data_IF_972531000324
#
_entry.id   IF_972531000324
#
_cell.length_a   1.000
_cell.length_b   1.000
_cell.length_c   1.000
_cell.angle_alpha   90.00
_cell.angle_beta   90.00
_cell.angle_gamma   90.00
#
_symmetry.space_group_name_H-M   'P 1'
#
loop_
_entity.id
_entity.type
_entity.pdbx_description
1 polymer ?
#
# COMPACT_ATOMS: atom_id res chain seq x y z
N UNK A 1 -4.33 -21.33 19.95
CA UNK A 1 -4.06 -19.71 19.58
C UNK A 1 -4.95 -19.03 20.32
N UNK A 2 -5.00 -17.59 20.82
CA UNK A 2 -5.79 -16.80 21.11
C UNK A 2 -6.39 -15.89 19.41
N UNK A 3 -7.78 -15.54 19.15
CA UNK A 3 -7.62 -14.26 18.62
C UNK A 3 -9.12 -13.64 18.82
N UNK A 4 -8.39 -12.08 19.32
CA UNK A 4 -9.23 -11.28 19.87
C UNK A 4 -9.67 -9.97 19.06
N UNK A 5 -11.13 -10.02 18.94
CA UNK A 5 -11.45 -9.30 18.06
C UNK A 5 -11.64 -7.90 18.65
N UNK A 6 -11.09 -6.80 17.98
CA UNK A 6 -10.89 -5.30 18.85
C UNK A 6 -11.89 -4.27 17.78
N UNK A 7 -12.51 -3.82 18.10
CA UNK A 7 -13.18 -2.45 17.82
C UNK A 7 -13.47 -1.53 18.73
N UNK A 8 -12.58 -0.53 18.17
CA UNK A 8 -12.59 1.17 18.92
C UNK A 8 -12.69 2.46 17.83
N UNK A 9 -13.30 3.56 18.86
CA UNK A 9 -13.81 4.26 18.54
C UNK A 9 -12.61 5.10 17.63
N UNK A 10 -12.41 6.30 16.81
CA UNK A 10 -11.52 7.20 16.58
C UNK A 10 -11.69 8.62 16.93
N UNK A 11 -10.50 9.24 17.19
CA UNK A 11 -10.39 10.91 17.79
C UNK A 11 -11.22 11.21 16.55
N UNK A 12 -11.79 10.76 15.28
CA UNK A 12 -12.90 12.04 14.34
C UNK A 12 -13.51 11.19 13.90
N UNK A 13 -13.99 10.16 14.35
CA UNK A 13 -15.57 8.79 14.49
C UNK A 13 -15.70 8.01 15.50
N UNK A 14 -16.72 7.93 15.76
CA UNK A 14 -17.36 7.29 16.74
C UNK A 14 -17.72 5.79 16.19
N UNK A 15 -18.33 4.95 17.35
CA UNK A 15 -19.20 3.77 16.64
C UNK A 15 -20.71 4.28 16.00
N UNK A 16 -21.07 4.02 14.79
CA UNK A 16 -21.91 4.09 13.49
C UNK A 16 -23.34 3.60 14.38
N UNK A 17 -23.76 4.32 14.20
CA UNK A 17 -25.66 4.08 14.18
C UNK A 17 -25.41 2.66 13.84
N UNK A 18 -25.62 2.06 12.87
CA UNK A 18 -25.58 0.37 12.66
C UNK A 18 -24.74 -0.72 13.59
N UNK A 19 -24.23 0.32 14.80
CA UNK A 19 -23.42 -0.86 15.67
C UNK A 19 -21.43 -0.61 15.14
N UNK A 20 -21.53 -0.51 14.13
CA UNK A 20 -19.81 -0.83 13.49
C UNK A 20 -18.88 0.47 14.49
N UNK A 21 -17.48 -0.13 14.45
CA UNK A 21 -16.47 0.93 15.04
C UNK A 21 -15.33 0.88 14.20
N UNK A 22 -15.29 2.73 13.84
CA UNK A 22 -14.40 2.53 12.77
C UNK A 22 -13.19 2.38 12.31
N UNK A 23 -12.69 1.98 13.69
CA UNK A 23 -11.18 1.33 13.82
C UNK A 23 -11.34 -0.24 14.37
N UNK A 24 -11.35 -1.72 13.20
CA UNK A 24 -11.39 -3.07 13.43
C UNK A 24 -10.35 -3.85 13.23
N UNK A 25 -10.04 -4.97 14.28
CA UNK A 25 -8.95 -5.89 13.75
C UNK A 25 -9.28 -7.12 14.82
N UNK A 26 -8.31 -7.92 14.46
CA UNK A 26 -7.68 -9.13 15.39
C UNK A 26 -6.65 -9.56 16.14
N UNK A 27 -6.26 -9.76 17.28
CA UNK A 27 -5.07 -9.44 17.51
C UNK A 27 -5.28 -10.86 18.06
N UNK A 28 -3.65 -11.76 17.27
CA UNK A 28 -3.31 -12.81 17.95
C UNK A 28 -2.14 -13.42 18.65
N UNK A 29 -2.05 -14.00 19.45
CA UNK A 29 -0.98 -14.19 20.76
C UNK A 29 -1.21 -15.94 21.17
N UNK A 30 -0.47 -16.44 21.36
CA UNK A 30 -0.36 -17.98 22.02
C UNK A 30 -0.93 -17.68 23.10
N UNK A 31 -1.53 -18.88 23.66
CA UNK A 31 -2.39 -19.19 24.89
C UNK A 31 -1.25 -19.32 26.02
N UNK A 32 -1.64 -18.86 26.71
CA UNK A 32 -0.77 -18.85 28.33
C UNK A 32 0.42 -17.77 28.52
N UNK A 33 0.44 -17.14 27.47
CA UNK A 33 1.62 -16.11 27.06
C UNK A 33 1.70 -14.71 26.89
N UNK A 34 1.50 -13.72 27.53
CA UNK A 34 1.39 -12.54 26.75
C UNK A 34 3.16 -11.78 26.49
N UNK A 35 2.77 -11.59 25.16
CA UNK A 35 3.87 -11.23 23.82
C UNK A 35 4.66 -9.71 24.99
N UNK A 36 5.67 -9.30 24.85
CA UNK A 36 6.36 -8.13 25.18
C UNK A 36 6.55 -7.29 23.86
N UNK A 37 6.56 -8.26 22.49
CA UNK A 37 6.46 -7.73 21.04
C UNK A 37 5.45 -8.26 19.83
N UNK A 38 5.15 -6.94 19.64
CA UNK A 38 4.04 -7.25 18.38
C UNK A 38 4.12 -6.59 17.32
N UNK A 39 3.64 -7.16 16.24
CA UNK A 39 3.07 -6.80 14.75
C UNK A 39 2.26 -6.01 14.82
N UNK A 40 1.83 -4.93 14.04
CA UNK A 40 0.90 -4.38 13.36
C UNK A 40 0.90 -3.99 12.00
N UNK A 41 -0.29 -4.87 11.26
CA UNK A 41 -0.49 -4.44 10.20
C UNK A 41 -2.20 -3.72 9.72
N UNK A 42 -1.16 -2.74 8.51
CA UNK A 42 -2.65 -2.44 8.04
C UNK A 42 -2.67 -1.94 6.62
N UNK A 43 -3.55 -1.89 5.65
CA UNK A 43 -3.67 -1.13 4.36
C UNK A 43 -4.80 -0.51 3.81
N UNK A 44 -4.46 0.10 2.67
CA UNK A 44 -5.72 1.42 2.51
C UNK A 44 -7.21 1.08 2.33
N UNK A 45 -7.50 -0.48 1.82
CA UNK A 45 -8.21 -0.52 1.39
C UNK A 45 -9.01 -2.17 1.71
N UNK A 46 -7.96 -3.28 1.89
CA UNK A 46 -7.88 -4.49 1.98
C UNK A 46 -8.76 -4.97 3.64
N UNK A 47 -9.10 -5.83 3.57
CA UNK A 47 -9.13 -6.61 5.02
C UNK A 47 -7.72 -6.80 5.75
N UNK A 48 -7.58 -6.30 6.49
CA UNK A 48 -5.91 -6.95 7.27
C UNK A 48 -6.18 -7.45 8.50
N UNK A 49 -7.24 -7.69 9.18
CA UNK A 49 -7.52 -8.32 10.14
C UNK A 49 -7.48 -9.59 10.49
N UNK A 50 -7.68 -10.98 9.45
CA UNK A 50 -6.96 -12.07 9.19
C UNK A 50 -5.94 -12.35 8.47
N UNK A 51 -4.81 -10.92 8.32
CA UNK A 51 -3.37 -11.41 7.78
C UNK A 51 -2.73 -12.37 7.88
N UNK A 52 -2.75 -13.11 6.54
CA UNK A 52 -2.01 -14.28 6.57
C UNK A 52 -0.75 -15.20 7.69
N UNK A 53 0.11 -13.65 8.22
CA UNK A 53 1.34 -13.76 8.89
C UNK A 53 0.48 -14.11 10.28
N UNK A 54 -0.40 -13.57 10.88
CA UNK A 54 -0.66 -13.61 12.05
C UNK A 54 -0.37 -14.61 12.73
N UNK A 55 -1.08 -15.71 12.89
CA UNK A 55 -0.98 -16.98 13.22
C UNK A 55 0.79 -17.43 13.37
N UNK A 56 1.60 -17.56 12.46
CA UNK A 56 2.50 -17.71 12.41
C UNK A 56 3.71 -16.83 13.22
N UNK A 57 3.23 -15.53 12.96
CA UNK A 57 3.81 -14.62 14.32
C UNK A 57 3.96 -14.74 15.63
N UNK A 58 2.24 -15.19 15.89
CA UNK A 58 2.27 -15.29 17.17
C UNK A 58 2.49 -17.07 17.57
N UNK A 59 2.52 -17.94 16.77
CA UNK A 59 3.37 -19.33 17.51
C UNK A 59 5.04 -19.10 17.65
N UNK A 60 5.40 -17.84 17.09
CA UNK A 60 6.77 -17.60 16.88
C UNK A 60 7.06 -16.55 18.48
N UNK A 61 5.65 -16.62 19.24
CA UNK A 61 5.46 -15.54 20.61
C UNK A 61 5.57 -14.04 19.94
N UNK A 62 5.33 -12.97 19.33
CA UNK A 62 5.22 -12.38 18.90
C UNK A 62 3.95 -12.10 18.56
N UNK A 63 2.85 -10.67 19.63
CA UNK A 63 1.85 -10.84 19.14
C UNK A 63 1.51 -9.86 17.29
N UNK A 64 0.65 -10.33 17.29
CA UNK A 64 0.11 -9.94 16.02
C UNK A 64 -1.54 -9.36 15.76
N UNK A 65 -1.52 -8.09 15.78
CA UNK A 65 -2.63 -7.10 15.25
C UNK A 65 -3.15 -6.73 13.54
N UNK A 66 -3.74 -8.07 13.07
CA UNK A 66 -4.50 -7.52 11.82
C UNK A 66 -5.27 -6.05 12.28
N UNK A 67 -4.98 -5.32 11.42
CA UNK A 67 -5.87 -3.43 12.07
C UNK A 67 -6.40 -3.19 10.32
N UNK A 68 -7.57 -3.10 10.74
CA UNK A 68 -8.15 -2.12 9.48
C UNK A 68 -8.48 -0.57 10.35
N UNK A 69 -8.67 0.60 9.29
CA UNK A 69 -8.59 1.46 9.18
C UNK A 69 -10.15 1.67 8.59
N UNK A 70 -10.92 3.18 9.10
CA UNK A 70 -12.21 3.13 8.38
C UNK A 70 -12.16 2.95 6.95
N UNK A 71 -11.02 3.05 5.98
CA UNK A 71 -11.15 3.05 4.40
C UNK A 71 -11.38 1.37 4.13
N UNK A 72 -11.30 0.65 5.19
CA UNK A 72 -11.74 -1.16 4.49
C UNK A 72 -12.99 -1.19 3.60
N UNK A 73 -12.59 -1.38 2.22
CA UNK A 73 -13.68 -1.37 0.93
C UNK A 73 -14.12 0.17 0.40
N UNK A 74 -14.09 1.11 1.17
CA UNK A 74 -13.90 2.49 0.98
C UNK A 74 -12.65 3.53 0.39
N UNK A 75 -12.40 3.00 -0.49
CA UNK A 75 -10.74 3.59 -0.79
C UNK A 75 -10.98 4.95 -2.00
N UNK A 76 -12.35 5.15 -2.46
CA UNK A 76 -13.12 6.37 -2.79
C UNK A 76 -13.29 7.47 -1.80
N UNK A 77 -13.20 7.40 -0.39
CA UNK A 77 -12.94 8.32 0.51
C UNK A 77 -12.02 8.33 1.22
N UNK A 78 -10.81 7.58 1.16
CA UNK A 78 -9.33 7.55 1.90
C UNK A 78 -8.77 9.40 2.15
N UNK A 79 -8.45 9.03 3.02
CA UNK A 79 -8.18 10.73 3.85
C UNK A 79 -7.06 9.75 4.51
N UNK A 80 -5.45 10.22 4.26
CA UNK A 80 -4.04 9.98 4.75
C UNK A 80 -3.99 10.04 6.06
N UNK A 81 -4.66 11.29 6.69
CA UNK A 81 -4.16 12.06 7.89
C UNK A 81 -5.22 10.85 8.81
N UNK A 82 -6.60 10.91 8.29
CA UNK A 82 -7.45 9.85 8.99
C UNK A 82 -6.95 8.54 9.55
N UNK A 83 -6.54 8.10 8.43
CA UNK A 83 -6.15 7.16 8.03
C UNK A 83 -4.93 7.03 9.31
N UNK A 84 -3.98 7.62 9.29
CA UNK A 84 -2.74 7.88 10.01
C UNK A 84 -3.21 7.54 11.83
N UNK A 85 -4.05 8.60 11.86
CA UNK A 85 -4.87 8.70 12.91
C UNK A 85 -5.48 7.00 13.62
N UNK A 86 -6.23 6.33 12.80
CA UNK A 86 -6.82 4.89 12.78
C UNK A 86 -5.85 4.20 13.08
N UNK A 87 -4.74 3.54 12.59
CA UNK A 87 -3.33 3.06 12.62
C UNK A 87 -3.08 3.91 14.39
N UNK A 88 -2.78 4.75 14.80
CA UNK A 88 -2.16 5.27 15.48
C UNK A 88 -3.18 4.81 17.26
N UNK A 89 -4.50 4.70 16.55
CA UNK A 89 -5.60 3.62 18.10
C UNK A 89 -5.38 2.63 17.93
N UNK A 90 -5.01 1.71 17.32
CA UNK A 90 -4.09 0.07 17.04
C UNK A 90 -3.01 0.35 17.66
N UNK A 91 -1.75 0.96 17.15
CA UNK A 91 -0.65 1.24 18.32
C UNK A 91 -0.47 1.52 19.81
N UNK A 92 -1.71 2.46 19.83
CA UNK A 92 -2.08 2.50 21.33
C UNK A 92 -2.77 1.34 21.87
N UNK A 93 -3.28 0.90 21.64
CA UNK A 93 -4.19 -0.14 22.11
C UNK A 93 -3.04 -1.24 22.33
N UNK A 94 -2.39 -1.63 21.37
CA UNK A 94 -1.14 -2.61 21.93
C UNK A 94 -0.06 -2.36 22.93
N UNK A 95 0.14 -0.80 23.13
CA UNK A 95 0.77 -0.62 24.28
C UNK A 95 0.47 -0.51 25.65
N UNK A 96 -0.94 0.38 25.37
CA UNK A 96 -1.84 0.55 26.67
C UNK A 96 -2.80 -0.56 27.32
N UNK A 97 -3.17 -1.04 26.60
CA UNK A 97 -4.08 -2.55 26.84
C UNK A 97 -3.84 -3.79 26.81
N UNK A 98 -2.98 -3.98 26.02
CA UNK A 98 -1.96 -5.35 26.13
C UNK A 98 -1.01 -5.38 26.21
N UNK A 99 -0.30 -4.48 27.08
CA UNK A 99 0.66 -3.93 27.79
C UNK A 99 2.01 -4.05 26.40
N UNK A 100 2.24 -4.36 25.38
CA UNK A 100 3.22 -4.34 24.45
C UNK A 100 4.51 -3.54 24.50
N UNK A 101 5.44 -3.73 25.17
CA UNK A 101 6.62 -2.91 25.22
C UNK A 101 7.35 -2.24 23.82
N UNK A 102 7.53 -3.55 22.96
CA UNK A 102 8.05 -3.29 21.27
C UNK A 102 6.67 -3.53 20.08
N UNK A 103 6.83 -2.11 19.32
CA UNK A 103 5.44 -2.44 18.45
C UNK A 103 6.52 -2.37 17.24
N UNK A 104 6.48 -3.38 16.31
CA UNK A 104 6.87 -2.89 15.22
C UNK A 104 5.44 -3.22 13.60
N UNK A 105 5.79 -2.10 13.19
CA UNK A 105 5.31 -1.70 12.13
C UNK A 105 5.32 -2.90 10.70
N UNK A 106 4.12 -3.55 10.26
CA UNK A 106 4.40 -4.51 8.86
C UNK A 106 3.79 -3.52 8.08
N UNK A 107 4.56 -2.89 6.63
CA UNK A 107 3.72 -2.84 5.96
C UNK A 107 3.82 -3.84 4.97
N UNK A 108 2.89 -4.72 4.32
CA UNK A 108 2.92 -5.64 3.07
C UNK A 108 2.02 -4.79 2.10
N UNK A 109 2.61 -4.98 0.79
CA UNK A 109 1.77 -4.36 -0.45
C UNK A 109 1.47 -2.95 -0.78
N UNK A 110 0.28 -2.50 -0.37
CA UNK A 110 0.49 -0.95 -0.23
C UNK A 110 0.47 -0.44 1.00
N UNK A 111 0.40 -1.68 2.17
CA UNK A 111 0.62 -1.19 3.94
C UNK A 111 2.13 -0.93 3.61
N UNK A 112 2.79 -1.00 2.65
CA UNK A 112 3.94 -0.57 2.79
C UNK A 112 4.54 1.48 2.96
N UNK A 113 4.00 1.90 1.73
CA UNK A 113 3.50 3.19 2.25
C UNK A 113 3.20 3.65 2.87
N UNK A 114 1.89 3.33 3.06
CA UNK A 114 0.49 3.60 3.98
C UNK A 114 1.24 3.75 5.80
N UNK A 115 1.79 2.38 6.07
CA UNK A 115 2.77 2.00 6.91
C UNK A 115 4.38 2.99 7.76
N UNK A 116 4.94 3.60 6.46
CA UNK A 116 5.73 4.63 6.33
C UNK A 116 5.30 5.87 6.60
N UNK A 117 4.15 6.31 6.08
CA UNK A 117 3.40 7.38 6.49
C UNK A 117 3.13 7.95 8.13
N UNK A 118 3.00 6.37 8.69
CA UNK A 118 2.80 6.83 10.19
C UNK A 118 3.58 6.82 10.39
N UNK A 119 4.58 6.10 10.82
CA UNK A 119 5.63 5.71 11.50
C UNK A 119 6.35 7.17 10.87
N UNK A 120 6.65 7.92 9.87
CA UNK A 120 7.14 9.27 9.41
C UNK A 120 6.45 10.30 10.73
N UNK A 121 5.29 10.68 10.27
CA UNK A 121 4.58 11.15 10.72
C UNK A 121 4.11 10.90 12.23
N UNK A 122 4.24 9.88 13.21
CA UNK A 122 4.72 9.99 14.32
C UNK A 122 6.05 10.00 15.04
N UNK A 123 6.92 10.15 14.22
CA UNK A 123 8.10 10.62 14.36
C UNK A 123 8.23 11.72 14.30
N UNK A 124 8.09 12.51 13.14
CA UNK A 124 8.50 14.36 13.05
C UNK A 124 6.97 14.55 11.86
N UNK A 125 6.26 15.06 12.65
CA UNK A 125 4.65 15.48 11.64
C UNK A 125 4.98 15.96 10.82
N UNK A 126 4.51 15.54 9.63
CA UNK A 126 5.09 16.07 8.34
C UNK A 126 3.88 16.12 7.27
N UNK A 127 2.57 15.05 7.27
CA UNK A 127 1.61 14.89 6.51
C UNK A 127 0.67 16.68 6.80
N UNK A 128 0.08 16.60 5.37
CA UNK A 128 -0.89 18.04 5.57
C UNK A 128 -2.03 17.74 5.25
N UNK A 129 -3.44 18.04 5.56
CA UNK A 129 -4.63 17.49 4.82
C UNK A 129 -4.87 17.95 3.57
N UNK A 130 -5.85 17.33 3.01
CA UNK A 130 -5.74 17.94 1.70
C UNK A 130 -6.52 19.54 1.57
N UNK A 131 -6.44 20.05 0.20
CA UNK A 131 -7.04 21.71 0.62
C UNK A 131 -8.35 21.68 0.75
N UNK A 132 -8.64 22.37 2.03
CA UNK A 132 -9.94 23.24 1.92
C UNK A 132 -10.38 22.54 3.31
N UNK A 133 -9.80 21.07 3.82
CA UNK A 133 -9.53 20.59 4.74
C UNK A 133 -9.17 21.00 6.07
N UNK A 134 -9.43 20.51 7.63
CA UNK A 134 -8.57 20.62 8.62
C UNK A 134 -8.11 19.23 8.50
N UNK A 135 -6.82 18.90 9.76
CA UNK A 135 -6.10 18.20 9.76
C UNK A 135 -7.10 17.12 10.88
N UNK A 136 -7.11 16.03 10.50
CA UNK A 136 -7.51 15.04 11.64
C UNK A 136 -7.14 15.13 13.22
N UNK A 137 -8.29 15.41 13.89
CA UNK A 137 -7.70 15.21 15.54
C UNK A 137 -6.75 14.21 15.83
N UNK A 138 -5.91 14.50 16.62
CA UNK A 138 -4.92 13.43 17.18
C UNK A 138 -3.34 13.12 15.93
N UNK A 139 -3.64 13.47 15.00
CA UNK A 139 -2.32 13.54 13.74
C UNK A 139 -1.16 14.03 14.27
N UNK A 140 -1.18 14.70 15.46
CA UNK A 140 0.03 14.76 15.83
C UNK A 140 0.40 14.42 17.32
N UNK A 141 -0.17 13.23 17.65
CA UNK A 141 -0.59 12.68 19.09
C UNK A 141 -0.14 11.38 18.49
N UNK A 142 0.12 10.73 17.91
CA UNK A 142 0.88 10.00 17.11
C UNK A 142 1.88 8.88 17.98
N UNK A 143 1.78 7.51 18.31
CA UNK A 143 3.10 7.13 19.51
C UNK A 143 3.79 6.18 17.97
N UNK A 144 5.20 6.57 17.75
CA UNK A 144 5.71 5.82 16.70
C UNK A 144 6.14 4.57 17.58
N UNK A 145 6.22 3.45 16.49
CA UNK A 145 6.97 2.63 16.60
C UNK A 145 8.03 2.32 16.71
N UNK A 146 8.76 0.67 16.89
CA UNK A 146 9.89 1.00 17.40
C UNK A 146 10.56 0.38 15.78
N UNK A 147 10.22 -0.30 15.44
CA UNK A 147 10.57 -1.07 14.07
C UNK A 147 9.48 -1.00 12.52
N UNK A 148 10.24 -1.34 11.47
CA UNK A 148 9.42 -1.24 10.47
C UNK A 148 10.11 -2.31 9.52
N UNK A 149 9.14 -3.39 9.13
CA UNK A 149 9.03 -4.35 8.24
C UNK A 149 7.75 -4.14 7.06
N UNK A 150 9.42 -3.92 5.76
CA UNK A 150 8.17 -3.85 4.76
C UNK A 150 8.21 -4.97 3.71
N UNK A 151 7.24 -5.71 3.11
CA UNK A 151 7.30 -7.54 2.64
C UNK A 151 6.53 -7.23 1.66
N UNK A 152 6.85 -7.76 0.25
CA UNK A 152 6.03 -7.90 -1.16
C UNK A 152 5.44 -5.98 -1.14
N UNK A 153 6.21 -5.18 -0.97
CA UNK A 153 5.56 -3.63 -1.03
C UNK A 153 6.34 -2.67 -1.97
N UNK A 154 5.00 -1.84 -2.63
CA UNK A 154 5.31 -1.20 -3.53
C UNK A 154 5.98 0.19 -3.21
N UNK A 155 6.60 0.92 -3.96
CA UNK A 155 6.85 2.39 -3.39
C UNK A 155 5.84 3.61 -2.98
N UNK A 156 4.41 3.30 -3.56
CA UNK A 156 3.26 4.03 -3.19
C UNK A 156 1.73 3.94 -3.97
N UNK A 157 0.47 4.41 -4.03
CA UNK A 157 -0.23 3.95 -4.79
C UNK A 157 -0.33 4.97 -5.61
N UNK A 158 0.64 6.32 -5.64
CA UNK A 158 1.10 6.99 -7.02
C UNK A 158 1.46 6.56 -8.18
N UNK A 159 3.09 5.86 -7.48
CA UNK A 159 3.98 5.25 -8.20
C UNK A 159 3.66 3.78 -8.82
N UNK A 160 3.03 3.02 -8.07
CA UNK A 160 2.60 2.11 -8.59
C UNK A 160 1.57 1.81 -9.72
N UNK A 161 0.71 2.86 -9.37
CA UNK A 161 -0.56 3.12 -10.12
C UNK A 161 0.01 3.73 -11.46
N UNK A 162 0.65 4.57 -11.88
CA UNK A 162 1.46 4.80 -12.93
C UNK A 162 1.96 3.98 -13.36
N UNK A 163 2.91 2.88 -13.08
CA UNK A 163 3.38 2.02 -13.25
C UNK A 163 2.42 0.68 -14.09
N UNK A 164 1.34 0.94 -13.10
CA UNK A 164 0.18 0.19 -14.31
C UNK A 164 -0.79 0.89 -15.43
N UNK A 165 -0.62 2.08 -15.13
CA UNK A 165 -1.63 2.68 -16.44
C UNK A 165 -1.15 2.08 -17.76
N UNK A 166 -2.11 1.88 -18.35
CA UNK A 166 -2.47 1.41 -19.94
C UNK A 166 -1.94 2.84 -20.68
N UNK A 167 -0.75 2.95 -21.14
CA UNK A 167 -0.07 4.38 -22.18
C UNK A 167 -0.88 4.57 -22.90
N UNK A 168 -1.69 3.67 -23.32
CA UNK A 168 -2.38 4.01 -24.91
C UNK A 168 -3.68 4.31 -25.12
N UNK A 169 -4.41 4.61 -23.45
CA UNK A 169 -5.65 5.18 -23.62
C UNK A 169 -5.49 6.74 -24.22
N UNK A 170 -6.42 7.16 -25.28
CA UNK A 170 -6.37 8.82 -25.57
C UNK A 170 -7.79 9.45 -24.91
N UNK A 171 -8.90 8.34 -24.73
CA UNK A 171 -9.79 9.31 -23.79
C UNK A 171 -10.12 8.54 -22.98
N UNK A 172 -10.44 9.45 -21.20
CA UNK A 172 -10.47 8.82 -19.99
C UNK A 172 -12.01 8.52 -20.33
N UNK A 173 -12.72 8.62 -20.82
CA UNK A 173 -14.30 8.38 -20.76
C UNK A 173 -14.84 7.33 -21.59
N UNK A 174 -13.73 6.84 -22.91
CA UNK A 174 -13.94 5.76 -23.53
C UNK A 174 -12.73 4.52 -23.83
N UNK A 175 -13.68 3.64 -22.84
CA UNK A 175 -12.83 2.62 -22.71
C UNK A 175 -12.34 1.12 -24.03
N UNK A 176 -12.43 2.00 -25.30
CA UNK A 176 -11.78 1.38 -26.49
C UNK A 176 -10.90 2.05 -27.07
N UNK A 177 -10.71 3.40 -27.44
CA UNK A 177 -10.28 4.01 -28.19
C UNK A 177 -8.80 4.24 -27.61
N UNK A 178 -7.98 3.55 -28.71
CA UNK A 178 -6.74 3.51 -27.97
C UNK A 178 -5.94 3.91 -29.41
N UNK A 179 -4.30 4.30 -29.04
CA UNK A 179 -3.61 4.80 -29.42
C UNK A 179 -2.15 3.64 -29.58
N UNK A 180 -2.45 3.11 -31.05
CA UNK A 180 -1.72 1.77 -31.48
C UNK A 180 -0.43 1.96 -31.55
N UNK A 181 0.61 2.95 -31.35
CA UNK A 181 1.85 2.78 -31.45
C UNK A 181 2.17 2.83 -29.66
N UNK A 182 1.75 2.51 -28.56
CA UNK A 182 1.81 2.75 -27.36
C UNK A 182 0.74 1.56 -26.72
N UNK A 183 0.40 0.48 -27.80
CA UNK A 183 -1.17 -0.24 -27.59
C UNK A 183 0.25 -1.41 -26.69
N UNK A 184 0.33 -1.84 -25.46
CA UNK A 184 0.95 -2.83 -24.89
C UNK A 184 0.90 -4.23 -26.11
N UNK A 185 -0.47 -4.23 -25.77
CA UNK A 185 -0.88 -5.87 -26.29
C UNK A 185 -1.11 -6.08 -27.97
N UNK A 186 -0.50 -4.72 -28.58
CA UNK A 186 -0.24 -4.95 -30.33
C UNK A 186 0.88 -5.82 -30.53
N UNK A 187 0.42 -6.90 -31.11
CA UNK A 187 1.71 -7.80 -31.47
C UNK A 187 2.76 -7.24 -32.49
N UNK A 188 2.58 -5.73 -32.81
CA UNK A 188 3.79 -4.80 -33.78
C UNK A 188 4.58 -4.31 -32.57
N UNK A 189 4.12 -4.10 -31.64
CA UNK A 189 4.79 -3.62 -30.96
C UNK A 189 5.68 -4.61 -29.67
N UNK A 190 5.14 -6.32 -29.87
CA UNK A 190 5.15 -7.15 -28.77
C UNK A 190 6.17 -7.64 -28.46
N UNK A 191 6.40 -8.42 -27.33
CA UNK A 191 7.91 -8.70 -26.83
C UNK A 191 8.88 -9.30 -27.40
N UNK A 192 10.26 -9.43 -27.15
CA UNK A 192 10.59 -8.14 -25.87
C UNK A 192 10.31 -6.74 -26.54
N UNK A 193 10.14 -6.13 -25.96
CA UNK A 193 9.91 -4.23 -25.81
C UNK A 193 11.20 -4.12 -26.13
N UNK A 194 11.32 -3.27 -27.06
CA UNK A 194 12.27 -2.18 -27.41
C UNK A 194 13.08 -1.02 -26.15
N UNK A 195 14.23 -1.02 -25.82
CA UNK A 195 14.43 0.24 -25.06
C UNK A 195 13.46 1.59 -25.35
N UNK A 196 13.81 2.27 -26.82
CA UNK A 196 13.12 2.65 -27.25
C UNK A 196 11.11 2.97 -26.50
N UNK A 197 10.49 1.75 -27.27
CA UNK A 197 9.51 1.53 -26.86
C UNK A 197 9.20 1.84 -25.20
N UNK A 198 9.82 0.90 -24.33
CA UNK A 198 9.50 1.29 -23.07
C UNK A 198 9.83 2.89 -22.68
N UNK A 199 10.65 3.64 -22.74
CA UNK A 199 10.89 4.88 -22.53
C UNK A 199 9.74 5.51 -23.02
N UNK A 200 8.87 5.46 -24.47
CA UNK A 200 7.91 6.45 -24.52
C UNK A 200 6.88 5.95 -23.97
N UNK A 201 7.03 4.76 -23.66
CA UNK A 201 5.61 4.00 -23.11
C UNK A 201 5.82 4.33 -21.33
N UNK A 202 6.47 4.63 -20.64
CA UNK A 202 7.20 5.54 -19.19
C UNK A 202 6.42 6.61 -19.31
N UNK A 203 6.86 7.34 -20.39
CA UNK A 203 6.54 9.33 -20.65
C UNK A 203 5.48 9.01 -20.94
N UNK A 204 4.47 8.29 -21.52
CA UNK A 204 3.03 8.43 -21.90
C UNK A 204 2.25 8.01 -20.54
N UNK A 205 2.75 7.00 -19.32
CA UNK A 205 2.04 6.71 -18.49
C UNK A 205 2.11 8.15 -17.64
N UNK A 206 3.17 8.55 -17.27
CA UNK A 206 3.57 9.62 -16.50
C UNK A 206 2.28 11.06 -16.92
N UNK A 207 2.46 11.10 -18.36
CA UNK A 207 1.71 12.07 -18.92
C UNK A 207 0.19 11.59 -18.55
N UNK A 208 -0.23 10.53 -18.65
CA UNK A 208 -1.56 10.37 -18.35
C UNK A 208 -1.89 10.80 -17.07
N UNK A 209 -1.22 10.30 -15.96
CA UNK A 209 -0.98 10.34 -14.53
C UNK A 209 -1.15 12.16 -14.25
N UNK A 210 -0.53 12.98 -14.91
CA UNK A 210 -0.75 14.31 -14.93
C UNK A 210 -1.55 14.89 -15.42
N UNK A 211 -2.13 14.52 -16.74
CA UNK A 211 -3.42 15.06 -17.61
C UNK A 211 -4.50 14.71 -16.46
N UNK A 212 -5.07 13.47 -15.51
CA UNK A 212 -5.42 13.40 -14.81
C UNK A 212 -5.37 14.21 -14.09
N UNK A 213 -4.45 14.13 -13.03
CA UNK A 213 -4.88 15.46 -12.21
C UNK A 213 -5.23 16.82 -12.61
N UNK A 214 -4.37 17.35 -13.24
CA UNK A 214 -4.90 18.52 -13.94
C UNK A 214 -6.22 18.79 -13.99
N UNK A 215 -6.99 18.00 -14.37
CA UNK A 215 -8.41 17.90 -15.09
C UNK A 215 -8.65 17.62 -13.55
N UNK A 216 -8.68 16.66 -12.36
CA UNK A 216 -8.61 16.31 -11.14
C UNK A 216 -9.09 17.66 -10.35
N UNK A 217 -8.09 18.94 -10.70
CA UNK A 217 -7.82 19.96 -10.10
C UNK A 217 -9.00 20.73 -10.48
N UNK A 218 -8.88 20.90 -11.96
CA UNK A 218 -9.92 21.78 -12.43
C UNK A 218 -11.53 21.87 -12.28
N UNK A 219 -11.88 20.31 -11.97
CA UNK A 219 -12.91 20.34 -11.86
C UNK A 219 -13.02 20.40 -10.30
N UNK A 220 -12.52 19.86 -9.55
CA UNK A 220 -13.02 19.76 -8.12
C UNK A 220 -13.01 21.32 -8.04
N UNK A 221 -12.68 22.76 -8.17
CA UNK A 221 -12.43 23.96 -8.37
C UNK A 221 -13.71 24.06 -9.00
N UNK A 222 -14.64 23.68 -10.25
CA UNK A 222 -15.85 23.82 -11.38
C UNK A 222 -16.63 23.55 -10.24
N UNK A 223 -17.01 22.23 -9.34
CA UNK A 223 -18.06 21.44 -8.88
C UNK A 223 -18.01 22.27 -7.57
N UNK A 224 -17.11 22.93 -6.93
CA UNK A 224 -16.92 23.36 -5.38
C UNK A 224 -17.52 24.46 -5.66
N UNK A 225 -17.14 25.48 -6.74
CA UNK A 225 -17.84 26.63 -7.09
C UNK A 225 -19.60 26.48 -7.44
N UNK A 226 -19.95 25.58 -7.66
CA UNK A 226 -21.36 25.39 -7.89
C UNK A 226 -22.11 24.62 -6.54
N UNK A 227 -21.45 24.76 -5.35
CA UNK A 227 -21.84 24.30 -4.57
C UNK A 227 -21.62 22.57 -4.10
N UNK A 228 -21.49 21.70 -5.13
CA UNK A 228 -20.51 20.21 -4.65
C UNK A 228 -19.33 19.79 -3.93
N UNK A 229 -19.74 19.24 -3.19
CA UNK A 229 -17.74 18.95 -1.82
C UNK A 229 -17.62 18.20 -2.97
N UNK A 230 -17.69 16.96 -3.84
CA UNK A 230 -16.86 16.34 -4.53
C UNK A 230 -17.37 15.67 -5.69
N UNK A 231 -17.01 14.88 -6.80
CA UNK A 231 -17.15 14.37 -7.69
C UNK A 231 -17.01 12.78 -7.81
N UNK A 232 -17.69 11.87 -8.27
CA UNK A 232 -17.00 10.52 -8.70
C UNK A 232 -16.72 10.23 -10.12
N UNK A 233 -15.35 9.58 -10.38
CA UNK A 233 -15.45 9.34 -12.05
C UNK A 233 -14.90 8.17 -11.39
N UNK A 234 -14.75 7.18 -13.03
CA UNK A 234 -13.54 6.07 -12.93
C UNK A 234 -12.52 6.44 -14.06
N UNK A 235 -11.40 5.23 -13.27
CA UNK A 235 -10.07 5.22 -14.07
C UNK A 235 -10.11 3.79 -14.44
N UNK A 236 -9.66 3.57 -16.02
CA UNK A 236 -9.55 2.52 -16.43
C UNK A 236 -8.36 2.42 -17.10
N UNK A 237 -8.09 0.61 -17.14
CA UNK A 237 -7.20 0.31 -18.20
C UNK A 237 -5.94 0.72 -17.21
N UNK A 238 -6.03 -0.18 -15.91
CA UNK A 238 -4.84 -0.01 -14.70
C UNK A 238 -3.91 -1.29 -14.66
N UNK A 239 -4.10 -2.39 -15.91
CA UNK A 239 -2.81 -3.20 -15.49
C UNK A 239 -1.94 -3.98 -16.89
N UNK A 240 -0.83 -2.68 -17.25
CA UNK A 240 -0.33 -2.46 -18.34
C UNK A 240 1.29 -2.08 -17.98
N UNK A 241 1.54 -2.55 -17.08
CA UNK A 241 2.88 -2.67 -16.91
C UNK A 241 3.98 -3.51 -17.73
N UNK A 242 4.65 -2.77 -18.93
CA UNK A 242 5.51 -3.60 -19.60
C UNK A 242 6.59 -5.37 -18.48
N UNK A 243 6.31 -5.19 -17.45
CA UNK A 243 7.31 -5.92 -16.68
C UNK A 243 6.36 -6.69 -16.24
N UNK A 244 5.08 -7.05 -16.32
CA UNK A 244 3.70 -7.92 -16.41
C UNK A 244 3.91 -9.16 -17.82
N UNK A 245 3.98 -8.30 -19.01
CA UNK A 245 3.60 -8.83 -20.14
C UNK A 245 5.83 -9.37 -20.24
N UNK A 246 6.54 -8.74 -20.44
CA UNK A 246 7.85 -8.88 -20.62
C UNK A 246 8.74 -9.58 -19.64
N UNK A 247 9.14 -10.52 -19.80
CA UNK A 247 10.18 -11.12 -18.76
C UNK A 247 11.70 -10.70 -18.50
N UNK A 248 11.69 -9.89 -19.76
CA UNK A 248 13.36 -9.80 -19.75
C UNK A 248 13.74 -8.29 -18.95
N UNK A 249 12.71 -7.21 -19.11
CA UNK A 249 12.73 -5.87 -18.46
C UNK A 249 12.95 -6.25 -17.44
N UNK A 250 13.09 -7.35 -16.40
CA UNK A 250 13.35 -7.76 -15.42
C UNK A 250 13.36 -8.63 -14.94
N UNK A 251 14.30 -9.71 -14.97
CA UNK A 251 13.93 -11.00 -14.94
C UNK A 251 14.22 -11.71 -13.61
N UNK A 252 12.60 -12.33 -13.07
CA UNK A 252 12.64 -13.01 -11.92
C UNK A 252 11.89 -14.60 -12.11
N UNK A 253 11.78 -15.09 -10.99
CA UNK A 253 10.85 -16.18 -10.74
C UNK A 253 9.47 -16.27 -10.97
N UNK A 254 8.67 -15.00 -11.75
CA UNK A 254 7.64 -14.94 -11.79
C UNK A 254 7.21 -15.21 -13.13
N UNK A 255 5.59 -15.97 -13.41
CA UNK A 255 5.27 -16.17 -14.15
C UNK A 255 5.35 -15.12 -15.29
N UNK A 256 5.90 -15.39 -16.32
CA UNK A 256 5.50 -14.28 -17.20
C UNK A 256 4.15 -14.02 -17.71
N UNK A 257 4.10 -13.05 -18.21
CA UNK A 257 2.54 -12.61 -19.16
C UNK A 257 1.29 -12.79 -17.82
N UNK A 258 1.59 -12.19 -16.59
CA UNK A 258 1.04 -12.67 -15.45
C UNK A 258 0.46 -10.96 -15.26
N UNK A 259 -0.63 -10.84 -14.00
CA UNK A 259 -0.63 -9.97 -13.01
C UNK A 259 -1.22 -10.65 -12.08
N UNK A 260 -1.81 -9.72 -11.06
CA UNK A 260 -2.74 -9.97 -10.26
C UNK A 260 -4.42 -10.61 -10.23
N UNK A 261 -4.71 -10.22 -11.42
CA UNK A 261 -5.91 -10.28 -12.01
C UNK A 261 -5.96 -11.36 -13.03
N UNK A 262 -4.73 -11.73 -13.39
CA UNK A 262 -4.96 -13.05 -14.70
C UNK A 262 -3.97 -12.26 -15.71
N UNK A 263 -4.11 -12.60 -17.15
CA UNK A 263 -3.42 -12.65 -18.36
C UNK A 263 -3.82 -11.14 -18.04
N UNK A 264 -2.52 -9.63 -18.36
CA UNK A 264 -2.62 -8.77 -18.68
C UNK A 264 -3.80 -7.65 -19.45
N UNK A 265 -3.40 -8.95 -20.94
CA UNK A 265 -4.62 -7.82 -21.82
C UNK A 265 -5.89 -8.15 -21.48
N UNK A 266 -6.34 -8.87 -20.74
CA UNK A 266 -7.63 -9.31 -20.66
C UNK A 266 -8.07 -8.60 -19.08
N UNK A 267 -7.51 -8.61 -17.91
CA UNK A 267 -7.20 -8.05 -16.67
C UNK A 267 -7.18 -6.86 -17.22
N UNK A 268 -6.50 -6.24 -17.68
CA UNK A 268 -6.57 -4.45 -18.33
C UNK A 268 -7.74 -4.28 -18.76
N UNK A 269 -8.14 -4.55 -19.52
CA UNK A 269 -10.01 -4.84 -20.47
C UNK A 269 -11.29 -4.66 -19.36
N UNK A 270 -11.19 -5.10 -18.51
CA UNK A 270 -11.59 -5.66 -17.24
C UNK A 270 -12.10 -4.35 -16.24
N UNK A 271 -13.42 -4.23 -15.47
CA UNK A 271 -13.74 -3.61 -14.35
C UNK A 271 -12.57 -3.64 -13.02
N UNK A 272 -11.77 -4.39 -13.05
CA UNK A 272 -10.76 -5.08 -11.98
C UNK A 272 -9.53 -4.50 -12.08
N UNK A 273 -9.71 -3.31 -12.49
CA UNK A 273 -8.77 -2.20 -11.79
C UNK A 273 -8.33 -1.32 -10.75
N UNK A 274 -7.03 -1.23 -10.52
CA UNK A 274 -7.04 -0.07 -9.25
C UNK A 274 -7.36 1.11 -9.54
N UNK A 275 -7.81 2.10 -8.76
CA UNK A 275 -8.36 3.30 -9.09
C UNK A 275 -9.86 3.11 -9.76
N UNK A 276 -10.41 2.27 -10.02
CA UNK A 276 -11.68 2.25 -11.06
C UNK A 276 -12.76 2.64 -10.77
N UNK A 277 -12.86 2.95 -8.90
CA UNK A 277 -14.01 4.08 -8.17
C UNK A 277 -13.46 4.98 -7.97
N UNK A 278 -13.07 6.47 -8.42
CA UNK A 278 -12.53 7.55 -7.71
C UNK A 278 -13.59 8.18 -7.53
N UNK A 279 -12.96 9.31 -6.58
CA UNK A 279 -13.17 10.82 -6.08
C UNK A 279 -12.37 11.74 -7.12
N UNK A 280 -12.80 13.29 -7.01
CA UNK A 280 -11.58 14.16 -7.48
C UNK A 280 -10.92 14.42 -6.00
N UNK A 281 -10.99 14.24 -4.80
CA UNK A 281 -10.01 13.96 -3.75
C UNK A 281 -9.40 12.87 -3.45
N UNK A 282 -9.97 11.55 -3.71
CA UNK A 282 -9.31 10.55 -3.86
C UNK A 282 -8.08 10.10 -4.87
N UNK A 283 -8.76 10.75 -5.69
CA UNK A 283 -7.23 11.06 -6.88
C UNK A 283 -6.25 11.81 -6.69
N UNK A 284 -6.44 13.41 -5.88
CA UNK A 284 -5.43 13.68 -5.69
C UNK A 284 -4.61 13.62 -4.31
N UNK A 285 -5.63 12.90 -3.33
CA UNK A 285 -4.79 12.63 -1.99
C UNK A 285 -4.48 11.06 -1.88
N UNK A 286 -4.23 10.18 -3.31
CA UNK A 286 -3.85 9.28 -2.61
C UNK A 286 -3.09 8.09 -4.45
N UNK A 287 -3.57 9.02 -5.57
CA UNK A 287 -3.26 8.68 -6.81
C UNK A 287 -2.72 9.67 -7.93
N UNK A 288 -2.49 10.74 -7.43
CA UNK A 288 -1.68 11.54 -8.25
C UNK A 288 -0.09 11.55 -7.71
N UNK A 289 0.95 11.56 -9.04
CA UNK A 289 1.86 11.54 -8.25
C UNK A 289 2.33 13.13 -8.10
N UNK A 290 1.80 13.96 -8.53
CA UNK A 290 1.92 15.60 -8.06
C UNK A 290 1.91 16.03 -6.75
N UNK A 291 0.59 15.49 -6.47
CA UNK A 291 -0.07 15.92 -5.53
C UNK A 291 -0.27 14.83 -3.72
N UNK A 292 -0.43 13.26 -4.25
CA UNK A 292 -0.49 12.60 -3.04
C UNK A 292 0.35 12.64 -2.19
N UNK A 293 0.44 12.26 -0.73
CA UNK A 293 1.38 12.29 -0.10
C UNK A 293 1.60 10.53 0.14
N UNK A 294 1.21 10.00 -0.37
CA UNK A 294 0.98 8.45 -0.19
C UNK A 294 1.89 7.52 -0.50
N UNK A 295 3.01 8.47 -1.37
CA UNK A 295 4.68 7.96 -1.69
C UNK A 295 5.21 7.52 -0.74
N UNK A 296 6.02 6.64 -0.86
CA UNK A 296 6.61 5.75 0.70
C UNK A 296 7.99 6.97 0.65
N UNK A 297 8.67 7.01 -0.58
CA UNK A 297 10.04 8.01 -0.48
C UNK A 297 10.50 8.66 0.27
N UNK A 298 8.95 10.28 0.56
CA UNK A 298 9.79 11.65 1.07
C UNK A 298 9.39 10.74 2.74
N UNK A 299 8.52 9.18 3.15
CA UNK A 299 8.61 9.02 4.56
C UNK A 299 9.24 8.08 5.35
N UNK A 300 9.79 7.04 4.10
CA UNK A 300 11.04 5.86 4.49
C UNK A 300 12.52 6.84 4.68
N UNK A 301 12.46 7.83 4.20
CA UNK A 301 13.65 9.41 4.57
C UNK A 301 13.58 10.04 6.10
N UNK A 302 12.27 9.21 6.73
CA UNK A 302 12.36 9.83 8.13
C UNK A 302 12.46 8.77 9.30
N UNK A 303 12.43 7.44 8.69
CA UNK A 303 12.39 6.18 9.56
C UNK A 303 14.03 6.06 9.68
N UNK A 304 14.54 6.19 10.59
CA UNK A 304 15.96 5.86 11.55
C UNK A 304 15.41 4.48 12.02
N UNK A 305 14.46 4.40 12.82
CA UNK A 305 14.32 2.69 13.85
C UNK A 305 14.65 1.80 12.81
N UNK A 306 15.10 0.44 13.22
CA UNK A 306 15.58 -0.64 12.71
C UNK A 306 14.45 -0.96 11.37
N UNK A 307 14.78 -1.42 10.58
CA UNK A 307 13.95 -1.79 8.93
C UNK A 307 14.65 -2.82 8.77
N UNK A 308 13.66 -3.81 8.27
CA UNK A 308 13.46 -4.82 7.11
C UNK A 308 12.56 -4.52 6.03
N UNK A 309 13.34 -5.06 4.76
CA UNK A 309 12.74 -4.81 3.58
C UNK A 309 12.77 -6.63 2.97
N UNK A 310 11.64 -6.95 2.84
CA UNK A 310 11.61 -8.18 2.02
C UNK A 310 10.64 -8.12 0.56
N UNK A 311 11.54 -8.87 -0.09
CA UNK A 311 11.09 -9.39 -1.37
C UNK A 311 10.33 -10.65 -1.90
N UNK A 312 9.32 -11.11 -2.60
CA UNK A 312 8.77 -12.51 -3.37
C UNK A 312 9.26 -12.30 -4.90
N UNK A 313 9.94 -13.06 -5.14
CA UNK A 313 11.12 -13.31 -6.28
C UNK A 313 10.08 -13.93 -7.23
N UNK A 314 8.76 -14.50 -7.35
CA UNK A 314 7.98 -14.58 -8.57
C UNK A 314 6.59 -13.89 -7.98
N UNK A 315 6.65 -12.15 -7.56
CA UNK A 315 5.95 -11.67 -7.85
C UNK A 315 5.43 -10.81 -9.21
N UNK A 316 4.05 -10.70 -9.51
CA UNK A 316 3.45 -10.48 -10.91
C UNK A 316 3.29 -8.93 -10.55
N UNK A 317 3.33 -7.95 -9.83
CA UNK A 317 2.61 -6.61 -9.77
C UNK A 317 3.69 -5.88 -9.04
N UNK A 318 4.81 -6.32 -8.26
CA UNK A 318 5.66 -5.62 -7.18
C UNK A 318 6.81 -6.33 -7.78
N UNK A 319 8.21 -5.40 -7.82
CA UNK A 319 9.38 -6.13 -8.25
C UNK A 319 10.33 -5.72 -7.13
N UNK A 320 11.60 -6.62 -7.63
CA UNK A 320 12.90 -6.69 -6.92
C UNK A 320 12.88 -4.83 -6.79
N UNK A 321 13.68 -4.07 -8.00
CA UNK A 321 14.00 -3.33 -7.60
C UNK A 321 12.80 -2.00 -6.86
N UNK A 322 11.46 -2.69 -6.94
CA UNK A 322 10.53 -1.54 -5.93
C UNK A 322 11.16 -2.16 -4.20
N UNK A 323 11.48 -3.06 -4.04
CA UNK A 323 12.59 -3.49 -3.03
C UNK A 323 13.80 -2.62 -2.92
N UNK A 324 14.27 -2.82 -4.02
CA UNK A 324 15.64 -1.63 -3.74
C UNK A 324 15.20 -0.55 -3.48
N UNK A 325 14.17 0.05 -3.97
CA UNK A 325 13.96 1.42 -3.68
C UNK A 325 13.46 1.49 -2.53
N UNK A 326 12.80 0.86 -2.19
CA UNK A 326 12.26 1.04 -0.91
C UNK A 326 13.31 1.01 0.60
N UNK A 327 14.37 -0.22 0.05
CA UNK A 327 15.87 -0.36 0.71
C UNK A 327 16.79 1.09 1.03
N UNK A 328 16.97 1.01 -0.06
CA UNK A 328 17.75 2.69 -0.15
C UNK A 328 17.23 4.14 0.72
N UNK A 329 15.88 4.15 0.03
CA UNK A 329 14.97 5.21 0.75
C UNK A 329 14.93 5.49 2.47
N UNK A 330 15.25 4.11 3.17
CA UNK A 330 15.20 4.09 4.70
C UNK A 330 16.25 4.83 5.00
N UNK A 331 16.04 5.85 5.71
CA UNK A 331 16.89 6.57 6.69
C UNK A 331 17.73 5.75 7.58
N UNK A 332 17.40 4.67 8.14
CA UNK A 332 18.04 3.54 8.94
C UNK A 332 19.24 3.36 8.80
N UNK A 333 20.20 3.07 9.52
CA UNK A 333 21.39 2.12 9.45
C UNK A 333 21.55 1.19 10.19
N UNK A 334 19.96 0.45 10.49
CA UNK A 334 20.21 -0.86 11.03
C UNK A 334 19.28 -1.14 9.75
N UNK A 335 19.44 -1.64 8.99
CA UNK A 335 18.66 -2.02 7.63
C UNK A 335 18.84 -3.48 6.85
N UNK A 336 18.19 -4.42 6.61
CA UNK A 336 18.68 -5.31 6.48
C UNK A 336 17.52 -5.79 4.90
N UNK A 337 17.68 -6.80 4.09
CA UNK A 337 16.83 -7.27 3.09
C UNK A 337 16.83 -8.59 3.00
N UNK A 338 15.93 -9.07 2.99
CA UNK A 338 15.54 -10.24 2.48
C UNK A 338 14.14 -10.95 1.05
N UNK A 339 14.97 -12.08 0.41
CA UNK A 339 13.99 -12.37 -0.89
C UNK A 339 13.51 -13.60 -0.30
N UNK A 340 12.31 -13.86 -0.59
CA UNK A 340 11.54 -15.47 -1.11
C UNK A 340 11.32 -15.64 -2.32
N UNK A 341 11.59 -17.27 -2.57
CA UNK A 341 11.22 -18.05 -4.25
C UNK A 341 10.04 -17.96 -3.90
N UNK A 342 8.80 -17.27 -3.68
CA UNK A 342 7.24 -17.26 -3.55
C UNK A 342 6.53 -15.91 -4.55
N UNK A 343 4.94 -16.15 -4.98
CA UNK A 343 3.96 -15.35 -5.17
C UNK A 343 3.67 -13.87 -3.97
N UNK A 344 3.27 -12.92 -4.26
CA UNK A 344 3.07 -11.54 -3.50
C UNK A 344 2.58 -12.04 -2.31
N UNK A 345 1.29 -13.13 -2.21
CA UNK A 345 0.74 -13.15 -0.95
C UNK A 345 1.69 -14.66 0.12
N UNK A 346 3.24 -15.07 -0.51
CA UNK A 346 3.45 -15.77 -0.17
C UNK A 346 3.08 -17.43 -0.04
N UNK A 347 2.11 -17.74 -0.91
CA UNK A 347 1.40 -19.37 -1.60
C UNK A 347 2.05 -20.18 -1.57
N UNK A 348 3.33 -20.11 -2.29
CA UNK A 348 4.28 -21.29 -2.19
C UNK A 348 4.16 -22.01 -0.58
N UNK A 349 4.08 -23.02 -0.62
CA UNK A 349 4.06 -24.79 0.08
C UNK A 349 5.24 -23.57 0.79
N UNK A 350 5.00 -23.51 2.67
CA UNK A 350 6.54 -23.41 3.24
C UNK A 350 6.78 -21.82 3.70
N UNK A 351 6.56 -20.82 2.31
CA UNK A 351 6.89 -19.58 2.09
C UNK A 351 6.32 -18.55 3.85
N UNK A 352 5.63 -18.96 3.45
CA UNK A 352 4.97 -18.06 5.02
C UNK A 352 5.52 -18.52 6.34
N UNK A 353 6.01 -19.05 6.40
CA UNK A 353 7.05 -20.14 7.37
C UNK A 353 7.99 -19.59 7.40
N UNK A 354 9.02 -19.61 6.23
CA UNK A 354 9.84 -18.69 6.73
C UNK A 354 9.94 -17.22 6.22
N UNK A 355 9.11 -16.87 5.88
CA UNK A 355 8.95 -15.05 5.92
C UNK A 355 8.30 -15.11 7.71
N UNK A 356 8.34 -15.71 8.25
CA UNK A 356 7.79 -15.08 9.94
C UNK A 356 8.85 -15.74 10.50
N UNK A 357 10.00 -17.02 10.09
CA UNK A 357 11.09 -17.17 10.69
C UNK A 357 11.76 -16.31 10.58
N UNK A 358 12.12 -15.67 9.59
CA UNK A 358 12.94 -14.61 8.97
C UNK A 358 13.11 -13.13 9.96
N UNK A 359 11.68 -13.05 9.99
CA UNK A 359 11.16 -11.34 10.58
C UNK A 359 11.23 -11.97 12.24
N UNK A 360 10.56 -13.15 12.96
CA UNK A 360 11.13 -13.31 14.16
C UNK A 360 12.84 -13.57 14.35
N UNK A 361 13.25 -14.19 13.42
CA UNK A 361 14.91 -13.58 14.00
C UNK A 361 15.67 -12.33 14.02
N UNK A 362 14.73 -11.44 13.35
CA UNK A 362 15.22 -10.13 13.11
C UNK A 362 14.53 -9.45 14.47
N UNK A 363 13.76 -9.70 14.53
CA UNK A 363 12.92 -8.81 16.13
C UNK A 363 13.82 -9.66 16.83
N UNK A 364 13.96 -11.02 17.21
CA UNK A 364 15.04 -11.65 18.65
C UNK A 364 16.50 -10.92 18.52
N UNK A 365 17.31 -10.49 17.40
CA UNK A 365 17.92 -10.39 18.00
C UNK A 365 18.46 -8.82 18.27
N UNK A 366 16.97 -7.85 18.57
CA UNK A 366 17.01 -6.66 18.83
C UNK A 366 16.23 -6.69 20.07
N UNK A 367 15.21 -7.38 20.22
CA UNK A 367 14.39 -6.85 21.03
C UNK A 367 13.87 -8.41 22.09
N UNK A 368 14.72 -9.36 22.06
CA UNK A 368 14.69 -10.65 22.55
C UNK A 368 15.87 -11.21 22.71
#
# INVERSE_FOLDING_TARGET
MLREFVGLPSPTAGRAGAGGHPCQGLYHRAVGRKPKVAMIAAHYQIDFSEHYLADYMATRGVGFLGWNTRFRGFESSFLLDHALVDIGVGVRWLREAQGIDTVVLLGNSGGGSLMAAYQSQATEPNVTPLEGMRPAAGLTDLVPADGYVATAAHPGRPDVLTAWMDAAVVDENDPVATAADLDLFNEDNGPPYSADFIARYRDAQLARNHAITDWAETELKRVRAAGFSDRPFTVMRTWADPRMVDPSIEPTKRQPNLCYAGVPAKANRSAHGIAAACTLRSWLGMWSLRMAQTRAEPHLARIDCPALVMNAEADTGVFPSDAQRIYDALASTDKSRASIDTDHYFTTPGARSEQADTIARWITKRWR
#
